data_IF_665766563350
#
_entry.id   IF_665766563350
#
_cell.length_a   1.000
_cell.length_b   1.000
_cell.length_c   1.000
_cell.angle_alpha   90.00
_cell.angle_beta   90.00
_cell.angle_gamma   90.00
#
_symmetry.space_group_name_H-M   'P 1'
#
loop_
_entity.id
_entity.type
_entity.pdbx_description
1 polymer ?
#
# COMPACT_ATOMS: atom_id res chain seq x y z
N UNK A 1 12.19 0.38 4.41
CA UNK A 1 11.55 0.85 3.53
C UNK A 1 10.39 1.20 4.08
N UNK A 2 9.84 2.32 4.38
CA UNK A 2 8.23 3.03 4.93
C UNK A 2 7.06 2.25 4.19
N UNK A 3 6.10 2.51 4.81
CA UNK A 3 4.74 2.16 4.60
C UNK A 3 4.67 2.79 3.08
N UNK A 4 4.80 3.93 2.91
CA UNK A 4 4.83 5.59 1.80
C UNK A 4 5.55 4.47 0.64
N UNK A 5 6.62 4.34 1.25
CA UNK A 5 7.83 4.35 0.03
C UNK A 5 7.09 2.34 -0.44
N UNK A 6 6.36 1.59 -0.22
CA UNK A 6 5.56 0.24 -0.33
C UNK A 6 4.67 0.78 -1.26
N UNK A 7 3.71 1.44 -0.77
CA UNK A 7 2.72 2.04 -1.34
C UNK A 7 3.56 2.67 -3.07
N UNK A 8 4.38 3.26 -3.06
CA UNK A 8 4.87 4.22 -4.47
C UNK A 8 6.00 2.71 -5.25
N UNK A 9 6.05 1.70 -4.91
CA UNK A 9 6.45 0.80 -5.30
C UNK A 9 5.26 -0.22 -6.37
N UNK A 10 4.00 -0.42 -5.28
CA UNK A 10 2.86 -0.86 -5.89
C UNK A 10 2.31 -0.30 -6.90
N UNK A 11 2.10 1.52 -6.92
CA UNK A 11 1.63 1.92 -8.01
C UNK A 11 2.72 1.90 -9.47
N UNK A 12 4.13 2.38 -9.00
CA UNK A 12 5.08 2.16 -10.05
C UNK A 12 4.70 0.64 -10.74
N UNK A 13 4.48 -0.23 -9.95
CA UNK A 13 4.73 -1.51 -10.86
C UNK A 13 3.47 -1.94 -11.89
N UNK A 14 2.27 -0.91 -10.83
CA UNK A 14 0.70 -1.19 -11.88
C UNK A 14 0.49 -0.55 -12.76
N UNK A 15 1.69 0.47 -12.93
CA UNK A 15 1.54 1.93 -13.88
C UNK A 15 -0.02 2.65 -13.12
N UNK A 16 0.15 2.63 -12.27
CA UNK A 16 -1.30 3.10 -11.39
C UNK A 16 -1.34 4.94 -10.56
N UNK A 17 -2.44 4.84 -10.40
CA UNK A 17 -2.35 6.67 -9.58
C UNK A 17 -2.36 6.86 -8.57
N UNK A 18 -2.45 7.06 -7.49
CA UNK A 18 -2.93 7.44 -5.45
C UNK A 18 -4.54 7.40 -6.42
N UNK A 19 -5.24 7.92 -6.94
CA UNK A 19 -6.44 8.34 -7.17
C UNK A 19 -7.45 6.89 -7.74
N UNK A 20 -6.76 6.02 -8.33
CA UNK A 20 -7.13 4.64 -8.96
C UNK A 20 -6.99 3.80 -7.71
N UNK A 21 -6.16 3.79 -7.06
CA UNK A 21 -5.68 3.18 -6.05
C UNK A 21 -6.68 2.90 -4.57
N UNK A 22 -7.11 4.33 -4.35
CA UNK A 22 -8.64 4.80 -3.68
C UNK A 22 -9.84 4.08 -3.86
N UNK A 23 -9.91 4.63 -5.47
CA UNK A 23 -11.12 4.12 -5.52
C UNK A 23 -10.91 2.57 -5.56
N UNK A 24 -10.31 1.89 -6.30
CA UNK A 24 -10.25 0.60 -6.20
C UNK A 24 -10.15 -0.32 -4.58
N UNK A 25 -9.46 0.91 -3.85
CA UNK A 25 -9.98 0.51 -2.56
C UNK A 25 -11.23 0.41 -1.67
N UNK A 26 -11.86 1.93 -1.85
CA UNK A 26 -13.49 1.92 -1.49
C UNK A 26 -14.11 1.28 -2.10
N UNK A 27 -14.09 0.67 -3.61
CA UNK A 27 -14.97 -0.35 -4.00
C UNK A 27 -14.63 -1.82 -3.29
N UNK A 28 -13.82 -1.81 -3.55
CA UNK A 28 -13.56 -3.38 -2.19
C UNK A 28 -13.42 -3.63 -0.95
N UNK A 29 -13.71 -2.45 -0.45
CA UNK A 29 -13.87 -2.35 1.48
C UNK A 29 -15.09 -1.57 1.51
N UNK A 30 -15.47 -2.26 2.86
CA UNK A 30 -16.31 -0.92 3.62
C UNK A 30 -16.03 0.70 3.85
N UNK A 31 -14.38 0.31 4.47
CA UNK A 31 -14.43 1.60 4.62
C UNK A 31 -13.75 2.20 3.39
N UNK A 32 -13.89 3.98 3.14
CA UNK A 32 -13.99 4.68 1.98
C UNK A 32 -12.57 5.41 2.08
N UNK A 33 -12.03 4.99 1.39
CA UNK A 33 -10.39 5.39 1.12
C UNK A 33 -10.54 7.04 -0.09
N UNK A 34 -10.38 7.97 0.36
CA UNK A 34 -10.32 9.21 -0.31
C UNK A 34 -8.77 9.44 -1.10
N UNK A 35 -8.63 10.11 -2.28
CA UNK A 35 -7.02 10.38 -2.90
C UNK A 35 -6.72 11.13 -1.87
N UNK A 36 -7.45 12.25 -1.49
CA UNK A 36 -6.79 13.14 -0.03
C UNK A 36 -6.42 12.96 1.07
N UNK A 37 -7.06 11.45 1.85
CA UNK A 37 -6.79 10.95 2.46
C UNK A 37 -5.39 10.09 2.62
N UNK A 38 -5.83 9.39 1.15
CA UNK A 38 -4.32 8.67 0.83
C UNK A 38 -3.39 9.36 0.77
N UNK A 39 -3.14 10.22 0.42
CA UNK A 39 -2.23 11.45 0.39
C UNK A 39 -1.51 12.03 1.02
N UNK A 40 -2.75 12.36 2.34
CA UNK A 40 -2.25 12.84 3.53
C UNK A 40 -1.54 11.89 4.28
N UNK A 41 -2.07 10.75 4.40
CA UNK A 41 -1.54 9.34 5.18
C UNK A 41 -0.19 9.28 4.47
N UNK A 42 0.14 8.98 3.41
CA UNK A 42 1.21 9.01 2.98
C UNK A 42 2.03 9.98 2.97
N UNK A 43 1.70 11.44 3.42
CA UNK A 43 2.44 12.37 3.16
C UNK A 43 3.21 13.17 4.66
N UNK A 44 1.70 12.68 5.54
CA UNK A 44 2.62 12.48 7.46
C UNK A 44 3.06 11.33 7.65
N UNK A 45 3.29 10.39 6.99
CA UNK A 45 3.53 8.51 7.42
C UNK A 45 3.23 8.00 8.44
N UNK A 46 1.38 8.36 8.23
CA UNK A 46 0.76 7.54 9.40
C UNK A 46 -0.35 6.34 8.51
N UNK A 47 0.64 6.01 7.25
CA UNK A 47 -0.09 4.88 6.59
C UNK A 47 0.15 3.64 7.37
N UNK A 48 -0.84 3.10 8.19
CA UNK A 48 -0.44 1.49 8.86
C UNK A 48 -0.18 0.48 8.24
N UNK A 49 0.29 -0.61 8.38
CA UNK A 49 0.71 -2.16 7.73
C UNK A 49 -0.28 -2.82 7.53
N UNK A 50 -1.60 -2.39 8.41
CA UNK A 50 -2.97 -3.05 7.75
C UNK A 50 -3.40 -2.75 5.93
N UNK A 51 -2.86 -0.88 6.21
CA UNK A 51 -3.61 -0.77 4.93
C UNK A 51 -2.93 -1.07 3.90
N UNK A 52 -1.43 -1.19 3.74
CA UNK A 52 -0.67 -1.70 2.89
C UNK A 52 -0.30 -3.34 2.69
N UNK A 53 -0.54 -3.87 3.55
CA UNK A 53 -1.17 -4.92 3.04
C UNK A 53 -2.69 -5.23 2.26
N UNK A 54 -3.51 -4.59 2.52
CA UNK A 54 -4.75 -4.63 2.07
C UNK A 54 -4.54 -4.07 0.44
N UNK A 55 -3.82 -3.28 0.01
CA UNK A 55 -3.27 -2.40 -0.77
C UNK A 55 -2.64 -3.77 -1.49
N UNK A 56 -1.96 -4.07 -1.24
CA UNK A 56 -0.72 -5.78 -1.46
C UNK A 56 -1.42 -6.60 -2.12
N UNK A 57 -2.68 -6.89 -1.48
CA UNK A 57 -3.80 -8.58 -1.42
C UNK A 57 -4.87 -7.85 -2.41
N UNK A 58 -5.37 -6.47 -2.42
CA UNK A 58 -6.03 -6.01 -3.60
C UNK A 58 -5.31 -6.02 -4.85
N UNK A 59 -4.12 -5.75 -5.04
CA UNK A 59 -3.55 -5.57 -6.41
C UNK A 59 -2.93 -7.01 -6.76
N UNK A 60 -3.25 -8.30 -6.16
CA UNK A 60 -2.68 -9.40 -6.13
C UNK A 60 -1.54 -9.81 -5.98
N UNK A 61 -0.58 -8.96 -5.21
CA UNK A 61 0.69 -9.21 -4.07
C UNK A 61 0.45 -9.81 -2.60
N UNK A 62 1.59 -11.02 -2.84
CA UNK A 62 1.85 -11.56 -1.50
C UNK A 62 2.59 -10.74 -0.74
N UNK A 63 2.74 -10.40 0.25
CA UNK A 63 3.99 -9.97 1.38
C UNK A 63 4.34 -11.21 2.09
N UNK A 64 5.67 -11.41 1.89
CA UNK A 64 6.50 -12.61 2.53
C UNK A 64 7.63 -11.91 3.36
N UNK A 65 7.60 -12.15 4.53
CA UNK A 65 8.84 -12.27 5.44
C UNK A 65 9.49 -13.15 5.65
N UNK A 66 11.03 -13.03 5.13
CA UNK A 66 12.21 -13.95 5.16
C UNK A 66 13.25 -13.31 6.39
N UNK A 67 13.47 -14.35 6.79
CA UNK A 67 14.45 -13.72 8.02
C UNK A 67 15.67 -13.99 7.26
N UNK A 68 16.84 -12.67 7.24
CA UNK A 68 18.31 -12.79 6.83
C UNK A 68 18.83 -13.94 8.00
N UNK A 69 19.05 -15.04 7.94
CA UNK A 69 20.16 -16.34 8.53
C UNK A 69 20.87 -15.22 7.83
N UNK A 70 22.25 -14.89 8.90
CA UNK A 70 23.70 -14.10 8.44
C UNK A 70 24.38 -15.87 8.44
N UNK A 71 24.47 -16.57 7.72
CA UNK A 71 25.42 -17.21 7.94
C UNK A 71 26.60 -16.71 7.07
N UNK A 72 27.53 -16.99 8.33
CA UNK A 72 29.38 -16.43 8.38
C UNK A 72 29.66 -16.69 7.00
#
# INVERSE_FOLDING_TARGET
MSAREFVKILLAKECMTIKELARLASESSSKKYTLDGLSHKMRLGTLRFDDVEFFAKLLGYKIELKKIDEEN
#
